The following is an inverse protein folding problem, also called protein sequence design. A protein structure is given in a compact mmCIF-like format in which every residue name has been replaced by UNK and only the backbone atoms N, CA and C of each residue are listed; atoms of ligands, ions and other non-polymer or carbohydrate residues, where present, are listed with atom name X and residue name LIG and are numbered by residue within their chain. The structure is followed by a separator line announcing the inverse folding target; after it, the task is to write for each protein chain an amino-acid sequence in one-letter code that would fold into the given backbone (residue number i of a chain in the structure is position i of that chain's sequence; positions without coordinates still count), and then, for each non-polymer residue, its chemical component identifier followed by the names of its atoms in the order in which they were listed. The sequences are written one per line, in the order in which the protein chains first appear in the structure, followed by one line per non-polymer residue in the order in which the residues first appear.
data_IF_109709190175
#
_entry.id   IF_109709190175
#
_cell.length_a   1.000
_cell.length_b   1.000
_cell.length_c   1.000
_cell.angle_alpha   90.00
_cell.angle_beta   90.00
_cell.angle_gamma   90.00
#
_symmetry.space_group_name_H-M   'P 1'
#
loop_
_entity.id
_entity.type
_entity.pdbx_description
1 polymer ?
#
# COMPACT_ATOMS: atom_id res chain seq x y z
N UNK A 1 13.05 11.48 11.62
CA UNK A 1 12.88 10.27 10.37
C UNK A 1 11.92 11.16 9.83
N UNK A 2 11.94 12.16 8.61
CA UNK A 2 10.50 12.01 7.53
C UNK A 2 11.27 11.15 6.59
N UNK A 3 10.28 10.39 6.72
CA UNK A 3 10.40 9.33 5.50
C UNK A 3 8.74 10.14 4.55
N UNK A 4 9.29 10.39 3.31
CA UNK A 4 8.32 11.47 2.21
C UNK A 4 8.35 10.06 1.24
N UNK A 5 6.62 9.94 1.63
CA UNK A 5 6.13 8.89 0.60
C UNK A 5 4.98 10.24 0.16
N UNK A 6 5.04 9.70 -1.84
CA UNK A 6 4.53 10.43 -2.38
C UNK A 6 3.58 9.83 -3.26
N UNK A 7 2.46 10.52 -3.90
CA UNK A 7 1.48 10.16 -4.90
C UNK A 7 1.35 10.65 -5.87
N UNK A 8 1.62 10.38 -7.22
CA UNK A 8 1.69 10.99 -8.52
C UNK A 8 0.43 10.81 -9.22
N UNK A 9 -0.65 11.83 -9.89
CA UNK A 9 -1.37 11.60 -11.03
C UNK A 9 -0.53 11.40 -12.12
N UNK A 10 -0.85 10.39 -12.74
CA UNK A 10 -0.93 9.91 -14.11
C UNK A 10 -1.66 10.49 -14.77
N UNK A 11 -2.97 9.79 -14.77
CA UNK A 11 -4.03 10.52 -15.60
C UNK A 11 -5.50 9.69 -15.34
N UNK A 12 -6.45 10.28 -15.50
CA UNK A 12 -7.65 10.50 -14.48
C UNK A 12 -7.29 10.02 -13.22
N UNK A 13 -8.11 9.19 -12.87
CA UNK A 13 -8.16 8.68 -11.33
C UNK A 13 -7.11 7.58 -11.53
N UNK A 14 -6.02 7.38 -11.73
CA UNK A 14 -4.56 6.40 -11.74
C UNK A 14 -4.01 7.34 -11.33
N UNK A 15 -3.33 6.96 -10.58
CA UNK A 15 -2.27 7.40 -9.78
C UNK A 15 -1.09 6.33 -9.29
N UNK A 16 0.42 6.80 -9.17
CA UNK A 16 1.63 5.97 -8.56
C UNK A 16 2.32 6.78 -7.51
N UNK A 17 1.97 5.98 -6.05
CA UNK A 17 2.58 5.82 -5.06
C UNK A 17 4.55 5.64 -4.86
N UNK A 18 4.97 6.29 -4.01
CA UNK A 18 5.98 6.20 -4.23
C UNK A 18 7.13 5.96 -2.89
N UNK A 19 7.65 5.13 -2.32
CA UNK A 19 8.12 4.72 -0.82
C UNK A 19 9.21 5.45 -0.81
N UNK A 20 10.28 5.86 0.21
CA UNK A 20 11.56 6.44 0.21
C UNK A 20 12.67 5.45 0.07
N UNK A 21 12.72 3.95 0.12
CA UNK A 21 13.83 3.22 -0.79
C UNK A 21 13.52 3.44 -2.79
N UNK A 22 12.74 3.73 -3.06
CA UNK A 22 12.62 4.52 -4.49
C UNK A 22 11.99 3.19 -5.62
N UNK A 23 12.62 2.02 -4.80
CA UNK A 23 12.54 1.17 -6.10
C UNK A 23 11.30 0.31 -6.02
N UNK A 24 10.29 0.66 -6.08
CA UNK A 24 8.95 0.01 -5.62
C UNK A 24 7.54 1.48 -6.36
N UNK A 25 6.88 0.84 -7.22
CA UNK A 25 6.30 1.83 -7.41
C UNK A 25 4.65 1.25 -7.67
N UNK A 26 3.68 1.60 -6.46
CA UNK A 26 2.32 1.10 -6.36
C UNK A 26 1.38 1.72 -7.18
N UNK A 27 1.17 1.23 -8.09
CA UNK A 27 -0.43 1.70 -8.86
C UNK A 27 -1.45 1.65 -8.20
N UNK A 28 -2.41 2.73 -8.22
CA UNK A 28 -3.26 3.17 -7.37
C UNK A 28 -4.67 3.78 -8.86
N UNK A 29 -5.64 3.04 -8.33
CA UNK A 29 -6.86 3.34 -9.46
C UNK A 29 -8.06 2.96 -8.69
N UNK A 30 -9.59 3.06 -9.60
CA UNK A 30 -10.46 3.13 -9.21
C UNK A 30 -11.52 2.33 -10.42
N UNK A 31 -12.79 2.29 -9.78
CA UNK A 31 -13.18 1.61 -10.77
C UNK A 31 -13.89 2.51 -12.22
N UNK A 32 -14.18 1.84 -13.31
CA UNK A 32 -14.36 2.58 -14.54
C UNK A 32 -15.63 3.45 -14.24
N UNK A 33 -16.51 2.27 -13.66
CA UNK A 33 -18.04 3.01 -13.01
C UNK A 33 -18.31 4.57 -12.32
N UNK A 34 -16.91 4.63 -11.43
CA UNK A 34 -16.43 6.29 -10.81
C UNK A 34 -16.16 7.19 -11.47
N UNK A 35 -14.89 6.64 -12.65
CA UNK A 35 -14.03 7.41 -13.54
C UNK A 35 -12.76 6.59 -13.64
N UNK A 36 -12.29 5.34 -12.76
CA UNK A 36 -11.19 5.21 -12.87
C UNK A 36 -10.55 4.45 -14.18
N UNK A 37 -9.39 3.72 -14.25
CA UNK A 37 -9.29 3.02 -15.80
C UNK A 37 -8.94 1.22 -15.31
N UNK A 38 -8.80 0.93 -14.23
CA UNK A 38 -8.44 -0.26 -13.39
C UNK A 38 -7.37 -0.73 -13.52
N UNK A 39 -6.45 0.20 -13.65
CA UNK A 39 -4.86 0.34 -14.08
C UNK A 39 -4.09 0.05 -12.58
N UNK A 40 -4.59 -0.30 -11.54
CA UNK A 40 -4.47 -0.31 -10.55
C UNK A 40 -5.22 -0.82 -9.06
N UNK A 41 -4.29 -0.96 -7.83
CA UNK A 41 -5.20 -0.81 -6.55
C UNK A 41 -6.18 -0.25 -6.24
N UNK A 42 -7.34 -0.56 -5.41
CA UNK A 42 -8.12 0.61 -5.31
C UNK A 42 -7.14 0.95 -3.66
N UNK A 43 -7.52 2.30 -3.39
CA UNK A 43 -6.72 2.79 -2.52
C UNK A 43 -6.92 2.20 -1.08
N UNK A 44 -8.39 1.92 -0.73
CA UNK A 44 -8.40 1.90 0.26
C UNK A 44 -8.39 0.27 0.41
N UNK A 45 -8.30 -0.33 -0.10
CA UNK A 45 -8.06 -1.76 0.14
C UNK A 45 -6.38 -1.78 -0.11
N UNK A 46 -5.73 -1.15 -0.49
CA UNK A 46 -4.26 -1.23 -0.64
C UNK A 46 -4.08 -0.55 1.02
N UNK A 47 -4.32 0.54 1.05
CA UNK A 47 -4.74 0.83 2.95
C UNK A 47 -5.10 -0.45 3.97
N UNK A 48 -6.02 -1.31 3.85
CA UNK A 48 -6.50 -2.63 4.63
C UNK A 48 -5.36 -3.66 4.62
N UNK A 49 -4.61 -3.89 3.49
CA UNK A 49 -3.18 -4.16 3.32
C UNK A 49 -2.70 -3.87 4.00
N UNK A 50 -1.88 -2.99 3.64
CA UNK A 50 -0.95 -2.36 4.72
C UNK A 50 -1.36 -2.34 6.28
N UNK A 51 -2.60 -2.00 6.69
CA UNK A 51 -3.14 -2.34 8.04
C UNK A 51 -2.61 -3.73 8.77
N UNK A 52 -3.03 -4.63 8.10
CA UNK A 52 -3.24 -6.20 7.97
C UNK A 52 -1.62 -6.76 8.33
N UNK A 53 -0.78 -5.92 7.30
CA UNK A 53 0.57 -6.75 7.06
C UNK A 53 1.09 -6.20 8.60
N UNK A 54 0.59 -4.37 8.67
CA UNK A 54 1.69 -4.66 10.07
C UNK A 54 1.44 -4.92 11.10
N UNK A 55 -0.10 -5.21 11.75
CA UNK A 55 -0.38 -6.47 12.88
C UNK A 55 0.01 -8.17 12.48
N UNK A 56 0.32 -8.16 10.88
CA UNK A 56 1.04 -9.52 11.34
C UNK A 56 2.17 -9.42 11.38
N UNK A 57 3.09 -8.70 11.14
CA UNK A 57 4.53 -8.19 11.41
C UNK A 57 4.84 -8.13 13.17
N UNK A 58 4.07 -7.37 13.78
CA UNK A 58 3.82 -7.58 15.40
C UNK A 58 3.59 -8.98 15.96
N UNK A 59 2.55 -9.95 15.14
CA UNK A 59 2.45 -11.19 15.70
C UNK A 59 3.46 -12.13 15.19
N UNK A 60 4.21 -12.00 13.77
CA UNK A 60 5.55 -13.18 14.06
C UNK A 60 6.45 -12.39 14.61
N UNK A 61 6.97 -10.81 15.06
CA UNK A 61 8.25 -10.63 16.20
C UNK A 61 7.39 -11.34 17.64
N UNK A 62 6.13 -11.44 17.85
CA UNK A 62 5.95 -12.26 19.11
C UNK A 62 6.39 -13.46 18.80
N UNK A 63 5.65 -14.30 18.20
CA UNK A 63 5.88 -15.43 17.96
C UNK A 63 7.60 -15.72 18.00
N UNK A 64 8.49 -14.89 17.01
CA UNK A 64 10.16 -15.40 16.93
C UNK A 64 10.22 -14.90 18.32
N UNK A 65 10.05 -14.25 19.10
CA UNK A 65 10.54 -14.03 20.83
C UNK A 65 10.20 -15.17 21.78
N UNK A 66 8.96 -15.71 21.25
CA UNK A 66 8.40 -16.72 22.20
C UNK A 66 7.36 -18.28 21.82
N UNK A 67 9.30 -18.45 21.17
CA UNK A 67 9.02 -20.11 20.70
C UNK A 67 8.16 -21.33 21.33
N UNK A 68 7.17 -21.68 21.27
CA UNK A 68 6.53 -22.85 21.51
C UNK A 68 5.01 -22.63 22.17
N UNK A 69 4.49 -21.51 22.13
CA UNK A 69 3.14 -20.93 22.47
C UNK A 69 2.25 -21.30 20.88
#
# INVERSE_FOLDING_TARGET
MAEHVKVTLQDGMHFVGTTPSGDWLIPLDADVAVGGQELGHRPLHMLLVGLAGCTAMDVVSICAKTPGL
#
